data_IF_281505279535
#
_entry.id   IF_281505279535
#
_cell.length_a   1.000
_cell.length_b   1.000
_cell.length_c   1.000
_cell.angle_alpha   90.00
_cell.angle_beta   90.00
_cell.angle_gamma   90.00
#
_symmetry.space_group_name_H-M   'P 1'
#
loop_
_entity.id
_entity.type
_entity.pdbx_description
1 polymer ?
#
# COMPACT_ATOMS: atom_id res chain seq x y z
N UNK A 1 13.93 -8.78 3.67
CA UNK A 1 14.29 -7.12 2.67
C UNK A 1 15.29 -6.59 2.67
N UNK A 2 16.48 -6.42 3.63
CA UNK A 2 17.58 -5.79 3.62
C UNK A 2 18.41 -6.96 2.97
N UNK A 3 18.45 -8.33 2.83
CA UNK A 3 19.34 -9.30 1.56
C UNK A 3 18.40 -8.79 0.66
N UNK A 4 17.37 -8.90 0.42
CA UNK A 4 16.49 -8.39 -1.28
C UNK A 4 17.00 -7.46 -1.91
N UNK A 5 17.17 -5.72 -1.06
CA UNK A 5 18.02 -4.63 -1.42
C UNK A 5 18.99 -4.78 -1.51
N UNK A 6 19.91 -5.61 -1.08
CA UNK A 6 21.49 -5.38 -1.61
C UNK A 6 21.41 -6.41 -3.05
N UNK A 7 20.75 -7.50 -2.94
CA UNK A 7 20.74 -8.22 -4.42
C UNK A 7 19.68 -7.07 -5.68
N UNK A 8 19.00 -6.66 -5.11
CA UNK A 8 18.89 -5.09 -6.08
C UNK A 8 19.85 -4.40 -6.18
N UNK A 9 20.62 -3.48 -5.44
CA UNK A 9 21.76 -3.11 -5.98
C UNK A 9 22.45 -3.74 -6.49
N UNK A 10 22.88 -4.97 -6.37
CA UNK A 10 23.91 -5.76 -7.23
C UNK A 10 23.57 -6.18 -8.59
N UNK A 11 22.41 -6.28 -8.89
CA UNK A 11 21.69 -6.14 -10.60
C UNK A 11 21.87 -5.17 -11.03
N UNK A 12 21.36 -4.01 -10.27
CA UNK A 12 21.23 -2.37 -10.86
C UNK A 12 22.36 -1.76 -11.33
N UNK A 13 22.61 -1.66 -12.54
CA UNK A 13 23.40 -0.25 -13.19
C UNK A 13 24.11 0.84 -12.06
N UNK A 14 25.36 1.63 -12.22
CA UNK A 14 25.39 2.58 -11.13
C UNK A 14 24.25 3.60 -12.12
N UNK A 15 23.68 4.41 -10.79
CA UNK A 15 22.53 5.07 -11.47
C UNK A 15 21.36 4.86 -11.54
N UNK A 16 21.22 3.45 -11.91
CA UNK A 16 19.89 2.77 -11.62
C UNK A 16 18.93 3.02 -10.95
N UNK A 17 17.57 2.69 -10.63
CA UNK A 17 16.23 3.20 -9.77
C UNK A 17 15.88 2.04 -9.23
N UNK A 18 15.76 2.07 -8.34
CA UNK A 18 14.66 1.07 -7.68
C UNK A 18 13.42 2.23 -7.01
N UNK A 19 12.27 1.24 -7.56
CA UNK A 19 10.87 2.21 -6.61
C UNK A 19 10.45 1.23 -5.91
N UNK A 20 10.29 1.62 -4.83
CA UNK A 20 9.93 0.92 -3.23
C UNK A 20 8.32 1.47 -3.00
N UNK A 21 7.37 0.43 -3.32
CA UNK A 21 6.25 1.19 -3.51
C UNK A 21 5.36 0.67 -2.61
N UNK A 22 4.96 0.28 -1.61
CA UNK A 22 3.68 0.30 -0.64
C UNK A 22 2.91 0.61 -0.29
N UNK A 23 1.82 -0.29 0.21
CA UNK A 23 0.91 0.22 1.51
C UNK A 23 1.15 0.94 2.49
N UNK A 24 0.35 1.77 2.68
CA UNK A 24 0.68 2.66 3.51
C UNK A 24 -0.03 2.47 4.70
N UNK A 25 0.24 1.25 5.90
CA UNK A 25 -0.54 0.88 6.91
C UNK A 25 -0.95 1.65 8.17
N UNK A 26 -0.33 3.31 8.43
CA UNK A 26 -0.55 4.10 9.11
C UNK A 26 -1.92 5.19 8.91
N UNK A 27 -2.24 4.71 7.32
CA UNK A 27 -3.48 5.51 6.89
C UNK A 27 -4.87 4.70 6.55
N UNK A 28 -5.71 4.76 7.08
CA UNK A 28 -6.74 4.03 6.95
C UNK A 28 -7.88 3.91 5.36
N UNK A 29 -7.69 2.72 5.12
CA UNK A 29 -8.56 2.39 3.64
C UNK A 29 -9.59 2.76 3.66
N UNK A 30 -10.68 3.05 2.43
CA UNK A 30 -11.74 3.47 2.44
C UNK A 30 -12.38 2.33 1.69
N UNK A 31 -13.62 1.70 1.77
CA UNK A 31 -14.51 1.52 0.99
C UNK A 31 -15.93 2.50 0.14
N UNK A 32 -15.77 3.06 -0.95
CA UNK A 32 -16.00 4.10 -1.86
C UNK A 32 -16.97 3.80 -2.57
N UNK A 33 -18.01 4.40 -2.49
CA UNK A 33 -19.03 3.86 -3.91
C UNK A 33 -18.87 5.28 -4.45
N UNK A 34 -18.89 5.28 -6.33
CA UNK A 34 -18.80 5.75 -6.64
C UNK A 34 -19.80 6.77 -7.39
N UNK A 35 -20.16 7.89 -7.22
CA UNK A 35 -21.39 8.79 -7.44
C UNK A 35 -21.29 9.47 -8.98
N UNK A 36 -22.38 9.93 -9.54
CA UNK A 36 -22.36 10.85 -10.91
C UNK A 36 -21.11 12.02 -10.22
N UNK A 37 -20.91 12.38 -9.05
CA UNK A 37 -20.20 14.15 -8.58
C UNK A 37 -19.33 13.05 -7.69
N UNK A 38 -18.60 12.25 -7.70
CA UNK A 38 -17.47 12.14 -6.94
C UNK A 38 -17.58 10.48 -6.17
N UNK A 39 -16.76 11.09 -4.44
CA UNK A 39 -17.37 9.26 -4.13
C UNK A 39 -17.73 9.04 -2.80
N UNK A 40 -18.54 8.46 -2.24
CA UNK A 40 -19.21 8.18 -0.98
C UNK A 40 -18.76 7.47 -0.14
N UNK A 41 -18.35 7.63 0.84
CA UNK A 41 -17.75 6.97 1.70
C UNK A 41 -18.61 5.71 2.41
N UNK A 42 -18.33 4.70 2.09
CA UNK A 42 -19.57 3.55 2.29
C UNK A 42 -18.57 2.29 3.85
N UNK A 43 -17.61 2.49 3.67
CA UNK A 43 -17.08 1.93 4.89
C UNK A 43 -15.32 2.47 5.07
N UNK A 44 -14.84 1.97 6.21
CA UNK A 44 -13.57 1.82 6.91
C UNK A 44 -12.93 0.53 7.05
N UNK A 45 -11.97 0.39 6.35
CA UNK A 45 -10.89 -0.88 6.49
C UNK A 45 -9.68 -0.34 7.66
N UNK A 46 -9.77 -1.23 8.69
CA UNK A 46 -8.47 -0.64 9.49
C UNK A 46 -7.52 -1.77 9.64
N UNK A 47 -6.38 -1.27 9.73
CA UNK A 47 -4.77 -1.49 9.38
C UNK A 47 -4.75 -2.43 10.44
N UNK A 48 -4.06 -3.84 10.35
CA UNK A 48 -3.80 -4.77 11.78
C UNK A 48 -2.20 -4.21 12.12
N UNK A 49 -2.29 -4.45 13.46
CA UNK A 49 -0.81 -4.33 14.23
C UNK A 49 0.11 -4.89 12.97
N UNK A 50 0.17 -6.72 12.74
CA UNK A 50 0.92 -6.95 12.16
C UNK A 50 0.72 -6.37 10.77
N UNK A 51 0.88 -5.38 10.24
CA UNK A 51 0.80 -4.57 8.97
C UNK A 51 1.90 -3.65 9.41
N UNK A 52 1.59 -3.03 10.49
CA UNK A 52 2.02 -1.83 10.53
C UNK A 52 3.51 -2.12 11.47
N UNK A 53 3.61 -3.48 11.66
CA UNK A 53 4.81 -4.01 12.31
C UNK A 53 5.95 -4.35 10.93
N UNK A 54 5.12 -5.11 10.02
CA UNK A 54 5.91 -5.32 8.57
C UNK A 54 6.05 -4.19 8.43
N UNK A 55 5.56 -2.90 8.28
CA UNK A 55 6.07 -0.94 7.44
C UNK A 55 7.02 -1.42 8.24
N UNK A 56 7.15 -0.97 9.50
CA UNK A 56 8.23 -0.59 10.08
C UNK A 56 9.94 -1.21 10.22
N UNK A 57 9.34 -2.62 9.99
CA UNK A 57 10.47 -3.43 9.05
C UNK A 57 10.98 -3.16 8.14
N UNK A 58 10.19 -2.78 7.41
CA UNK A 58 10.62 -2.38 6.31
C UNK A 58 10.93 -1.44 5.87
N UNK A 59 10.98 -0.31 6.62
CA UNK A 59 11.23 0.97 6.72
C UNK A 59 13.16 1.37 6.96
N UNK A 60 12.72 -0.14 8.19
CA UNK A 60 14.47 0.06 8.59
C UNK A 60 15.29 -0.76 7.93
N UNK A 61 14.58 -1.52 7.24
CA UNK A 61 15.32 -1.98 5.86
C UNK A 61 16.04 -1.05 4.59
N UNK A 62 14.98 -0.30 4.18
CA UNK A 62 15.27 0.66 3.43
C UNK A 62 16.17 2.21 4.08
N UNK A 63 16.02 2.30 5.39
CA UNK A 63 17.38 3.12 6.39
C UNK A 63 18.22 2.28 6.08
N UNK A 64 18.55 1.45 6.45
CA UNK A 64 19.64 0.87 6.63
C UNK A 64 20.36 0.49 5.09
N UNK A 65 19.74 -0.03 4.30
CA UNK A 65 21.10 0.50 2.74
C UNK A 65 21.49 1.78 2.50
N UNK A 66 20.29 2.79 2.81
CA UNK A 66 20.80 4.15 2.40
C UNK A 66 21.93 4.42 3.25
N UNK A 67 21.93 4.00 4.32
CA UNK A 67 23.06 4.31 5.74
C UNK A 67 24.33 3.39 5.14
N UNK A 68 23.99 2.39 4.74
CA UNK A 68 25.65 1.71 4.43
C UNK A 68 25.98 2.17 2.33
N UNK A 69 25.22 3.21 2.50
CA UNK A 69 25.22 3.90 1.01
C UNK A 69 25.15 3.32 -0.36
N UNK A 70 24.90 2.51 0.00
CA UNK A 70 24.22 1.40 -1.59
C UNK A 70 23.33 2.43 -1.95
N UNK A 71 22.22 2.88 -1.82
CA UNK A 71 21.59 3.50 -2.54
C UNK A 71 21.55 5.27 -2.00
N UNK A 72 20.94 6.27 -2.74
CA UNK A 72 20.84 7.65 -2.42
C UNK A 72 19.03 7.67 -2.68
N UNK A 73 18.57 8.28 -1.86
CA UNK A 73 17.10 8.90 -1.90
C UNK A 73 16.94 10.05 -2.35
N UNK A 74 16.12 9.23 -3.66
CA UNK A 74 15.75 10.98 -4.01
C UNK A 74 14.58 11.34 -4.14
N UNK A 75 13.68 10.48 -3.97
CA UNK A 75 12.37 11.06 -3.89
C UNK A 75 10.74 9.96 -3.15
N UNK A 76 10.40 11.02 -1.95
CA UNK A 76 9.32 9.49 -1.26
C UNK A 76 8.11 10.98 -1.32
N UNK A 77 6.93 9.68 -1.46
CA UNK A 77 5.27 10.83 -1.35
C UNK A 77 4.69 9.84 -1.55
N UNK A 78 3.21 10.18 -1.36
CA UNK A 78 2.08 9.11 -1.27
C UNK A 78 0.98 9.60 -2.27
N UNK A 79 0.60 8.41 -2.95
CA UNK A 79 -0.21 8.14 -3.62
C UNK A 79 -1.83 7.32 -2.94
N UNK A 80 -2.83 8.08 -3.74
CA UNK A 80 -4.25 6.78 -3.08
C UNK A 80 -4.44 6.01 -4.40
N UNK A 81 -4.34 4.61 -4.03
CA UNK A 81 -4.75 3.95 -5.33
C UNK A 81 -6.05 3.16 -5.26
N UNK A 82 -6.92 2.95 -6.24
CA UNK A 82 -8.01 2.03 -6.34
C UNK A 82 -8.34 0.98 -6.71
N UNK A 83 -8.89 -0.12 -5.64
CA UNK A 83 -9.17 -1.27 -6.55
C UNK A 83 -10.45 -0.97 -6.80
N UNK A 84 -11.08 -1.21 -7.87
CA UNK A 84 -12.56 -1.90 -8.23
C UNK A 84 -13.22 -3.10 -7.86
N UNK A 85 -14.44 -2.85 -7.64
CA UNK A 85 -14.97 -4.12 -7.34
C UNK A 85 -16.34 -4.00 -7.78
N UNK A 86 -17.05 -5.38 -8.72
CA UNK A 86 -18.28 -4.99 -8.90
C UNK A 86 -19.70 -4.43 -8.06
N UNK A 87 -19.68 -5.07 -7.22
CA UNK A 87 -20.61 -5.05 -6.02
C UNK A 87 -20.38 -5.58 -4.33
N UNK A 88 -20.89 -5.57 -3.56
CA UNK A 88 -20.40 -5.39 -2.08
C UNK A 88 -19.84 -6.85 -1.63
N UNK A 89 -20.64 -7.68 -2.81
CA UNK A 89 -20.23 -9.54 -2.34
C UNK A 89 -18.66 -9.60 -2.70
N UNK A 90 -18.53 -8.74 -3.66
CA UNK A 90 -17.01 -9.08 -4.96
C UNK A 90 -16.14 -8.39 -3.41
N UNK A 91 -16.72 -7.21 -2.87
CA UNK A 91 -16.10 -6.96 -2.13
C UNK A 91 -15.54 -7.55 -0.91
N UNK A 92 -16.27 -7.76 -0.41
CA UNK A 92 -16.63 -8.62 1.26
C UNK A 92 -15.90 -10.37 0.62
N UNK A 93 -15.65 -10.85 0.08
CA UNK A 93 -14.89 -12.23 -0.79
C UNK A 93 -13.42 -11.54 -1.01
N UNK A 94 -13.03 -10.34 -1.47
CA UNK A 94 -11.74 -9.71 -1.25
C UNK A 94 -11.10 -9.33 -0.49
N UNK A 95 -11.94 -8.79 0.30
CA UNK A 95 -11.33 -8.62 2.32
C UNK A 95 -11.41 -9.85 3.12
N UNK A 96 -12.35 -10.89 2.66
CA UNK A 96 -11.57 -11.87 3.19
C UNK A 96 -10.50 -12.85 2.74
N UNK A 97 -10.50 -12.99 1.38
CA UNK A 97 -9.78 -13.79 1.24
C UNK A 97 -8.07 -13.22 1.19
N UNK A 98 -7.75 -12.14 1.04
CA UNK A 98 -6.21 -11.10 0.57
C UNK A 98 -6.10 -10.89 2.24
N UNK A 99 -6.94 -9.89 3.11
CA UNK A 99 -6.85 -9.21 4.04
C UNK A 99 -7.15 -10.11 5.53
N UNK A 100 -7.78 -11.36 4.86
CA UNK A 100 -8.00 -12.22 6.27
C UNK A 100 -9.01 -11.56 7.92
N UNK A 101 -9.10 -9.87 7.30
CA UNK A 101 -9.52 -9.03 8.03
C UNK A 101 -11.24 -8.34 7.89
N UNK A 102 -12.25 -9.50 7.35
CA UNK A 102 -13.35 -9.07 7.57
C UNK A 102 -13.93 -8.47 8.73
N UNK A 103 -13.61 -8.85 9.62
CA UNK A 103 -13.77 -8.39 11.39
C UNK A 103 -13.52 -6.74 11.40
N UNK A 104 -12.34 -6.51 10.68
CA UNK A 104 -11.77 -4.66 10.79
C UNK A 104 -12.52 -3.70 9.27
N UNK A 105 -13.50 -3.90 8.63
CA UNK A 105 -14.20 -3.28 7.78
C UNK A 105 -15.84 -2.55 8.92
N UNK A 106 -15.66 -1.59 9.14
CA UNK A 106 -16.52 -0.68 9.80
C UNK A 106 -17.50 -0.19 8.78
N UNK A 107 -18.46 -0.67 8.37
CA UNK A 107 -19.47 0.40 7.55
C UNK A 107 -19.86 1.35 7.92
N UNK A 108 -19.72 2.62 7.65
CA UNK A 108 -20.09 3.93 7.67
C UNK A 108 -21.83 4.50 7.63
N UNK A 109 -21.92 3.27 6.57
CA UNK A 109 -23.93 3.26 6.14
C UNK A 109 -24.32 2.41 6.95
N UNK A 110 -25.74 2.63 7.47
CA UNK A 110 -26.65 1.88 7.54
C UNK A 110 -26.93 0.72 6.98
N UNK A 111 -27.43 -0.49 7.14
CA UNK A 111 -27.89 -1.93 7.14
C UNK A 111 -28.41 -1.68 5.47
N UNK A 112 -29.80 -0.83 5.68
CA UNK A 112 -30.74 -0.34 4.30
C UNK A 112 -30.10 0.19 3.59
N UNK A 113 -29.29 0.87 4.00
CA UNK A 113 -28.09 1.76 2.88
C UNK A 113 -27.23 0.65 2.17
N UNK A 114 -26.93 0.04 2.30
CA UNK A 114 -25.87 -1.45 2.31
C UNK A 114 -26.88 -2.00 1.24
N UNK A 115 -27.86 -2.96 1.64
CA UNK A 115 -28.81 -3.60 0.96
C UNK A 115 -29.06 -3.11 -0.28
N UNK A 116 -29.17 -1.61 -0.45
CA UNK A 116 -30.04 -1.16 -1.86
C UNK A 116 -28.64 -0.87 -2.69
N UNK A 117 -27.75 -0.57 -2.24
CA UNK A 117 -26.63 0.08 -3.01
C UNK A 117 -25.75 -1.51 -3.46
N UNK A 118 -26.15 -3.11 -2.77
CA UNK A 118 -25.58 -3.89 -3.06
C UNK A 118 -24.80 -4.69 -4.27
N UNK A 119 -25.20 -4.18 -5.04
CA UNK A 119 -25.37 -4.49 -6.11
C UNK A 119 -24.33 -3.59 -7.69
N UNK A 120 -24.48 -2.43 -6.40
CA UNK A 120 -23.67 -1.37 -7.33
C UNK A 120 -21.49 -1.68 -7.27
N UNK A 121 -21.19 -0.66 -8.14
CA UNK A 121 -19.97 -0.98 -7.81
C UNK A 121 -19.37 -0.12 -6.53
N UNK A 122 -18.13 -1.13 -6.43
CA UNK A 122 -17.46 -0.45 -5.08
C UNK A 122 -15.80 -0.41 -5.25
N UNK A 123 -15.21 0.56 -4.85
CA UNK A 123 -13.72 0.79 -4.84
C UNK A 123 -13.48 0.88 -3.21
N UNK A 124 -11.96 -0.25 -3.08
CA UNK A 124 -11.04 0.52 -2.12
C UNK A 124 -10.16 1.61 -2.68
N UNK A 125 -10.72 2.57 -1.77
CA UNK A 125 -9.14 3.38 -1.71
C UNK A 125 -8.22 3.29 -0.67
N UNK A 126 -7.04 2.78 -1.16
CA UNK A 126 -5.88 2.50 0.07
C UNK A 126 -5.01 3.48 -0.33
N UNK A 127 -4.08 4.01 0.52
CA UNK A 127 -2.61 4.94 0.60
C UNK A 127 -1.61 3.85 -0.21
N UNK A 128 -0.68 3.94 -0.81
CA UNK A 128 0.26 3.94 -1.20
C UNK A 128 1.70 4.69 -1.17
N UNK A 129 2.41 4.71 -0.62
CA UNK A 129 3.82 5.36 -0.18
C UNK A 129 4.96 4.47 -0.93
N UNK A 130 5.62 6.11 -1.38
CA UNK A 130 6.77 5.47 -2.34
C UNK A 130 8.24 5.78 -2.21
N UNK A 131 9.31 5.61 -2.19
CA UNK A 131 10.12 5.93 -2.06
C UNK A 131 11.39 6.05 -3.93
N UNK A 132 12.08 6.85 -4.48
CA UNK A 132 12.69 6.42 -5.12
C UNK A 132 14.15 6.35 -4.47
N UNK A 133 14.86 5.20 -4.90
CA UNK A 133 15.87 4.80 -4.36
C UNK A 133 17.18 5.01 -5.65
N UNK A 134 18.03 5.90 -6.09
CA UNK A 134 19.38 5.57 -7.00
C UNK A 134 20.32 4.99 -6.30
N UNK A 135 20.69 3.60 -7.14
CA UNK A 135 21.51 2.95 -7.09
C UNK A 135 23.21 3.61 -6.77
N UNK A 136 24.10 4.18 -5.97
CA UNK A 136 25.24 3.80 -6.16
C UNK A 136 25.93 2.90 -6.43
N UNK A 137 27.45 3.34 -7.09
CA UNK A 137 28.50 2.84 -7.82
C UNK A 137 29.14 1.86 -6.33
N UNK A 138 29.31 0.92 -6.62
CA UNK A 138 30.18 0.20 -5.62
C UNK A 138 31.45 0.67 -5.31
N UNK A 139 31.76 1.25 -4.28
CA UNK A 139 33.49 1.57 -3.75
C UNK A 139 34.28 0.40 -4.44
N UNK A 140 34.71 0.04 -5.28
CA UNK A 140 35.63 -0.79 -5.44
C UNK A 140 36.83 0.28 -4.43
N UNK A 141 37.01 -1.37 -3.45
CA UNK A 141 38.52 -1.03 -2.93
C UNK A 141 39.41 -1.12 -3.57
N UNK A 142 40.87 -0.03 -3.09
CA UNK A 142 42.26 0.03 -3.30
C UNK A 142 42.52 -1.46 -4.09
#
# INVERSE_FOLDING_TARGET
MVHALREVHRVLAPGGVLIDARPDSRVLAYAERQKARGFQRFGVVNTSSAELVNDRASDRAVARVVREGLFKRRRRGRFWHRVPFANLAALRQYLWEHLRFVRRAKWVVDAATRRRHSNEPLVIRRAVRYELLEARPTKQGP
#
